data_IF_296376316765
#
_entry.id   IF_296376316765
#
_cell.length_a   1.000
_cell.length_b   1.000
_cell.length_c   1.000
_cell.angle_alpha   90.00
_cell.angle_beta   90.00
_cell.angle_gamma   90.00
#
_symmetry.space_group_name_H-M   'P 1'
#
loop_
_entity.id
_entity.type
_entity.pdbx_description
1 polymer ?
#
# COMPACT_ATOMS: atom_id res chain seq x y z
N UNK A 1 -13.24 -18.98 -19.05
CA UNK A 1 -13.18 -19.65 -18.23
C UNK A 1 -13.62 -21.28 -18.60
N UNK A 2 -13.07 -22.40 -18.72
CA UNK A 2 -13.40 -23.82 -18.68
C UNK A 2 -13.76 -24.47 -17.91
N UNK A 3 -15.26 -25.19 -18.34
CA UNK A 3 -15.73 -26.31 -16.96
C UNK A 3 -15.28 -27.53 -17.06
N UNK A 4 -15.85 -28.23 -15.85
CA UNK A 4 -15.30 -29.58 -15.87
C UNK A 4 -15.81 -30.32 -17.34
N UNK A 5 -16.56 -30.26 -17.55
CA UNK A 5 -17.24 -30.90 -18.76
C UNK A 5 -16.95 -30.66 -20.52
N UNK A 6 -15.68 -29.43 -20.41
CA UNK A 6 -15.39 -28.47 -21.57
C UNK A 6 -14.73 -29.80 -21.95
N UNK A 7 -14.84 -29.70 -23.73
CA UNK A 7 -14.02 -30.20 -24.36
C UNK A 7 -12.74 -29.74 -25.49
N UNK A 8 -11.70 -29.61 -24.73
CA UNK A 8 -10.74 -28.57 -26.07
C UNK A 8 -10.60 -29.06 -27.23
N UNK A 9 -11.16 -27.99 -27.98
CA UNK A 9 -11.68 -28.48 -29.35
C UNK A 9 -9.96 -27.20 -29.86
N UNK A 10 -9.47 -27.49 -30.72
CA UNK A 10 -8.24 -26.46 -31.55
C UNK A 10 -9.42 -26.03 -32.74
N UNK A 11 -9.22 -25.28 -33.16
CA UNK A 11 -9.92 -24.73 -34.98
C UNK A 11 -8.72 -25.40 -35.75
N UNK A 12 -9.67 -25.82 -36.77
CA UNK A 12 -9.18 -26.06 -37.68
C UNK A 12 -8.75 -24.64 -38.49
N UNK A 13 -9.30 -24.13 -38.64
CA UNK A 13 -9.13 -22.42 -39.33
C UNK A 13 -9.59 -21.53 -38.15
N UNK A 14 -7.97 -20.65 -39.53
CA UNK A 14 -8.74 -19.18 -38.91
C UNK A 14 -9.74 -18.42 -38.74
N UNK A 15 -9.75 -18.03 -36.80
CA UNK A 15 -10.70 -17.14 -36.83
C UNK A 15 -10.48 -15.81 -37.30
N UNK A 16 -11.22 -15.27 -38.04
CA UNK A 16 -11.54 -13.84 -38.83
C UNK A 16 -12.96 -13.46 -37.97
N UNK A 17 -13.06 -11.75 -37.54
CA UNK A 17 -14.10 -11.36 -37.22
C UNK A 17 -14.59 -10.52 -38.14
N UNK A 18 -15.87 -9.77 -39.08
CA UNK A 18 -16.03 -9.21 -39.99
C UNK A 18 -16.41 -7.96 -39.41
N UNK A 19 -15.99 -6.80 -40.11
CA UNK A 19 -16.14 -5.71 -39.12
C UNK A 19 -17.35 -5.07 -39.53
N UNK A 20 -18.33 -5.74 -39.58
CA UNK A 20 -19.83 -5.34 -39.75
C UNK A 20 -20.31 -5.84 -38.20
N UNK A 21 -19.84 -6.74 -37.37
CA UNK A 21 -19.94 -6.98 -36.37
C UNK A 21 -19.95 -5.78 -35.31
N UNK A 22 -19.05 -5.06 -35.99
CA UNK A 22 -19.32 -3.51 -34.82
C UNK A 22 -19.62 -2.02 -35.14
N UNK A 23 -20.46 -2.88 -36.34
CA UNK A 23 -21.50 -1.63 -36.74
C UNK A 23 -22.59 -2.29 -36.71
N UNK A 24 -23.85 -0.97 -36.17
CA UNK A 24 -25.25 -1.43 -35.72
C UNK A 24 -25.37 -1.14 -34.76
N UNK A 25 -27.12 -1.19 -34.47
CA UNK A 25 -27.27 -1.10 -32.89
C UNK A 25 -26.75 -2.21 -31.52
N UNK A 26 -26.52 -2.96 -32.07
CA UNK A 26 -26.20 -4.25 -31.41
C UNK A 26 -24.46 -3.59 -30.97
N UNK A 27 -24.11 -2.93 -31.50
CA UNK A 27 -22.34 -2.49 -31.14
C UNK A 27 -22.63 -1.51 -29.75
N UNK A 28 -23.61 -0.99 -29.22
CA UNK A 28 -23.78 -0.06 -28.47
C UNK A 28 -24.13 -1.35 -27.30
N UNK A 29 -24.77 -2.42 -27.05
CA UNK A 29 -25.39 -3.38 -25.80
C UNK A 29 -24.00 -4.14 -25.85
N UNK A 30 -22.98 -4.28 -26.91
CA UNK A 30 -21.32 -4.97 -26.12
C UNK A 30 -20.63 -4.33 -25.46
N UNK A 31 -21.07 -3.00 -25.91
CA UNK A 31 -19.69 -1.98 -25.21
C UNK A 31 -20.68 -1.54 -24.11
N UNK A 32 -20.53 -2.38 -23.02
CA UNK A 32 -20.61 -1.83 -21.69
C UNK A 32 -19.62 -0.88 -21.79
N UNK A 33 -20.04 0.47 -20.81
CA UNK A 33 -19.11 1.70 -21.05
C UNK A 33 -18.16 0.64 -20.14
N UNK A 34 -16.28 0.66 -20.56
CA UNK A 34 -15.35 0.54 -19.93
C UNK A 34 -15.71 1.54 -18.40
N UNK A 35 -15.90 1.08 -16.99
CA UNK A 35 -16.26 1.98 -16.69
C UNK A 35 -15.48 3.23 -16.49
N UNK A 36 -15.68 4.34 -16.98
CA UNK A 36 -15.23 5.76 -16.97
C UNK A 36 -15.08 6.08 -15.01
N UNK A 37 -14.19 5.33 -14.89
CA UNK A 37 -13.40 5.34 -13.34
C UNK A 37 -12.88 6.32 -13.49
N UNK A 38 -13.72 7.66 -13.20
CA UNK A 38 -12.96 9.11 -12.70
C UNK A 38 -12.23 8.73 -11.39
N UNK A 39 -10.89 8.16 -11.25
CA UNK A 39 -9.95 7.88 -10.36
C UNK A 39 -9.34 9.32 -10.83
N UNK A 40 -9.89 10.55 -10.46
CA UNK A 40 -9.40 11.89 -10.56
C UNK A 40 -8.21 11.90 -10.56
N UNK A 41 -7.03 11.42 -11.89
CA UNK A 41 -6.18 11.17 -12.24
C UNK A 41 -5.19 12.35 -11.36
N UNK A 42 -4.54 12.06 -10.27
CA UNK A 42 -3.92 13.18 -9.95
C UNK A 42 -2.92 13.64 -10.20
N UNK A 43 -2.65 14.73 -10.69
CA UNK A 43 -1.50 15.09 -11.44
C UNK A 43 -0.11 14.91 -11.12
N UNK A 44 0.69 14.77 -11.47
CA UNK A 44 2.49 14.56 -11.12
C UNK A 44 2.94 15.40 -9.88
N UNK A 45 2.19 16.65 -10.29
CA UNK A 45 2.16 17.75 -8.98
C UNK A 45 1.38 16.91 -8.07
N UNK A 46 0.47 17.25 -7.75
CA UNK A 46 -0.42 16.91 -6.22
C UNK A 46 -0.20 15.84 -5.78
N UNK A 47 0.72 14.52 -6.66
CA UNK A 47 1.35 13.67 -5.98
C UNK A 47 2.49 13.66 -5.45
N UNK A 48 3.54 14.51 -5.79
CA UNK A 48 4.56 14.77 -5.10
C UNK A 48 4.45 15.50 -4.31
N UNK A 49 3.26 16.72 -3.99
CA UNK A 49 2.86 17.69 -2.50
C UNK A 49 2.61 16.93 -1.93
N UNK A 50 1.61 16.25 -2.00
CA UNK A 50 0.82 14.70 -1.02
C UNK A 50 2.45 14.03 -0.62
N UNK A 51 2.69 13.49 -1.04
CA UNK A 51 4.33 12.71 -0.50
C UNK A 51 5.37 13.69 -0.06
N UNK A 52 5.67 14.65 -0.10
CA UNK A 52 6.15 15.80 0.76
C UNK A 52 5.71 15.61 2.16
N UNK A 53 4.43 16.15 1.69
CA UNK A 53 3.34 16.61 3.22
C UNK A 53 3.46 15.48 4.27
N UNK A 54 3.31 13.67 3.57
CA UNK A 54 3.29 12.67 4.34
C UNK A 54 4.89 12.49 4.84
N UNK A 55 5.70 12.59 4.13
CA UNK A 55 7.16 12.19 4.53
C UNK A 55 7.48 13.08 5.60
N UNK A 56 6.75 14.61 5.61
CA UNK A 56 7.69 15.19 6.83
C UNK A 56 6.62 14.92 8.04
N UNK A 57 5.41 14.67 7.79
CA UNK A 57 4.59 14.17 9.00
C UNK A 57 4.94 12.92 10.06
N UNK A 58 5.39 11.75 8.81
CA UNK A 58 5.94 10.69 9.38
C UNK A 58 7.89 10.88 9.87
N UNK A 59 8.58 12.17 9.82
CA UNK A 59 9.58 12.57 10.26
C UNK A 59 9.30 12.68 11.64
N UNK A 60 8.20 13.61 11.96
CA UNK A 60 7.81 14.44 13.17
C UNK A 60 7.60 13.12 14.02
N UNK A 61 6.33 11.94 13.66
CA UNK A 61 6.15 11.25 14.27
C UNK A 61 7.30 10.02 14.77
N UNK A 62 8.26 9.97 14.17
CA UNK A 62 9.54 9.04 14.10
C UNK A 62 10.30 9.74 15.52
N UNK A 63 10.80 11.15 15.64
CA UNK A 63 11.03 11.93 16.19
C UNK A 63 10.21 11.77 17.84
N UNK A 64 9.08 11.39 17.71
CA UNK A 64 8.69 11.58 19.02
C UNK A 64 8.53 10.19 19.32
N UNK A 65 8.84 8.73 18.44
CA UNK A 65 9.08 7.92 19.18
C UNK A 65 10.52 7.35 19.37
N UNK A 66 11.61 8.27 18.83
CA UNK A 66 12.47 7.65 19.20
C UNK A 66 13.15 8.98 20.66
N UNK A 67 12.81 9.72 20.71
CA UNK A 67 12.49 10.16 21.89
C UNK A 67 11.90 9.24 23.20
N UNK A 68 11.03 8.80 23.16
CA UNK A 68 10.24 7.72 23.83
C UNK A 68 11.04 6.76 24.17
N UNK A 69 12.04 6.30 23.00
CA UNK A 69 12.72 5.26 22.80
C UNK A 69 13.90 5.67 24.25
N UNK A 70 14.37 6.37 24.06
CA UNK A 70 15.49 7.06 24.53
C UNK A 70 15.42 7.44 26.34
N UNK A 71 14.27 7.61 26.47
CA UNK A 71 13.62 7.64 27.68
C UNK A 71 13.61 6.43 28.34
N UNK A 72 13.00 5.48 27.48
CA UNK A 72 12.62 4.02 28.18
C UNK A 72 14.16 3.04 28.27
N UNK A 73 14.92 3.48 27.82
CA UNK A 73 16.15 2.76 27.68
C UNK A 73 16.57 3.53 28.77
N UNK A 74 16.81 4.80 28.97
CA UNK A 74 17.38 5.32 30.38
C UNK A 74 17.03 4.75 31.38
N UNK A 75 15.94 4.76 31.70
CA UNK A 75 14.92 4.07 32.98
C UNK A 75 15.51 2.46 33.21
N UNK A 76 15.10 1.95 32.04
CA UNK A 76 15.66 0.18 31.75
C UNK A 76 17.28 0.49 32.58
N UNK A 77 18.21 0.73 31.83
CA UNK A 77 19.56 1.05 32.45
C UNK A 77 19.70 1.45 34.30
N UNK A 78 18.88 2.64 34.82
CA UNK A 78 19.48 2.60 35.88
C UNK A 78 18.23 1.61 37.32
N UNK A 79 17.91 1.06 36.25
CA UNK A 79 17.13 -0.46 37.74
C UNK A 79 18.46 -1.69 38.01
N UNK A 80 19.74 -0.93 37.61
CA UNK A 80 21.32 -1.92 37.62
C UNK A 80 21.58 -1.43 38.61
N UNK A 81 21.66 0.02 39.66
CA UNK A 81 22.17 0.21 40.99
C UNK A 81 21.26 0.50 42.02
N UNK A 82 21.31 -1.08 42.93
CA UNK A 82 20.62 -0.77 44.34
C UNK A 82 21.69 -1.56 44.86
N UNK A 83 23.08 -1.49 44.95
CA UNK A 83 23.76 -2.05 45.96
C UNK A 83 23.90 -1.08 46.72
N UNK A 84 23.15 -0.83 47.90
CA UNK A 84 23.42 -0.20 49.46
C UNK A 84 24.70 -0.19 49.99
N UNK A 85 25.62 0.91 49.77
CA UNK A 85 27.12 0.64 50.31
C UNK A 85 26.23 1.79 51.92
N UNK A 86 26.56 0.84 52.46
CA UNK A 86 26.30 1.00 54.51
C UNK A 86 27.63 1.63 54.45
N UNK A 87 27.97 3.15 54.75
CA UNK A 87 29.41 3.41 55.27
C UNK A 87 29.12 2.87 56.78
N UNK A 88 30.08 2.13 57.05
CA UNK A 88 30.32 1.64 58.62
C UNK A 88 31.69 2.98 59.46
N UNK A 89 30.56 3.39 60.25
CA UNK A 89 31.61 4.70 61.27
C UNK A 89 32.66 3.63 61.80
N UNK A 90 34.01 4.22 61.45
CA UNK A 90 35.51 3.54 62.34
C UNK A 90 35.33 4.62 63.56
N UNK A 91 35.57 3.57 64.26
CA UNK A 91 35.71 4.63 66.25
C UNK A 91 37.33 4.66 66.29
#
# INVERSE_FOLDING_TARGET
ILVKGDIPCTRKSTLSLDYRLFEGEHAAYIATSSVQQSSATLTRKQMIAELKDVSNDLGEKKSKIDRVIQVLELEENDEGVVGVTIRMPTK
#
